data_IF_379976660645
#
_entry.id   IF_379976660645
#
_cell.length_a   1.000
_cell.length_b   1.000
_cell.length_c   1.000
_cell.angle_alpha   90.00
_cell.angle_beta   90.00
_cell.angle_gamma   90.00
#
_symmetry.space_group_name_H-M   'P 1'
#
loop_
_entity.id
_entity.type
_entity.pdbx_description
1 polymer ?
#
# COMPACT_ATOMS: atom_id res chain seq x y z
N UNK A 1 -27.48 55.09 16.53
CA UNK A 1 -26.53 56.50 17.03
C UNK A 1 -25.31 55.97 16.89
N UNK A 2 -24.34 56.97 16.97
CA UNK A 2 -23.39 57.15 17.55
C UNK A 2 -21.62 56.41 17.25
N UNK A 3 -21.33 56.60 16.47
CA UNK A 3 -19.86 55.79 16.25
C UNK A 3 -19.01 56.68 17.53
N UNK A 4 -17.68 55.22 18.06
CA UNK A 4 -16.56 56.10 18.53
C UNK A 4 -16.14 54.61 18.66
N UNK A 5 -15.02 54.75 17.63
CA UNK A 5 -13.54 53.84 17.46
C UNK A 5 -12.29 54.28 18.63
N UNK A 6 -11.30 53.46 18.84
CA UNK A 6 -9.88 54.07 19.25
C UNK A 6 -9.22 53.00 18.88
N UNK A 7 -8.28 52.89 18.16
CA UNK A 7 -7.29 52.32 17.96
C UNK A 7 -6.11 52.54 19.59
N UNK A 8 -5.28 51.57 19.88
CA UNK A 8 -3.88 52.11 20.44
C UNK A 8 -2.89 50.66 19.86
N UNK A 9 -1.49 51.36 19.39
CA UNK A 9 -0.57 51.02 19.24
C UNK A 9 0.25 50.84 20.75
N UNK A 10 0.82 49.84 21.09
CA UNK A 10 1.67 49.57 21.55
C UNK A 10 2.88 48.87 20.70
N UNK A 11 4.28 48.91 20.92
CA UNK A 11 5.80 48.63 20.81
C UNK A 11 6.56 48.51 22.19
N UNK A 12 7.24 47.59 21.62
CA UNK A 12 8.69 47.39 22.66
C UNK A 12 8.37 46.17 23.76
N UNK A 13 9.64 45.71 23.85
CA UNK A 13 9.96 44.48 24.91
C UNK A 13 10.45 43.45 24.64
N UNK A 14 12.25 43.00 24.29
CA UNK A 14 12.46 42.11 24.72
C UNK A 14 12.52 41.56 25.60
N UNK A 15 12.68 39.76 25.74
CA UNK A 15 12.88 39.19 26.67
C UNK A 15 13.36 37.91 26.35
N UNK A 16 14.13 37.96 27.28
CA UNK A 16 15.52 36.74 27.68
C UNK A 16 15.09 35.75 28.16
N UNK A 17 15.65 34.35 26.52
CA UNK A 17 15.02 33.20 27.15
C UNK A 17 16.30 32.53 28.13
N UNK A 18 15.63 32.43 29.25
CA UNK A 18 16.48 31.68 30.56
C UNK A 18 17.12 30.01 29.59
N UNK A 19 18.02 29.95 29.19
CA UNK A 19 18.11 27.84 29.05
C UNK A 19 18.56 27.52 30.49
N UNK A 20 18.37 26.30 30.86
CA UNK A 20 19.32 25.83 31.78
C UNK A 20 20.01 24.87 31.41
N UNK A 21 21.61 25.38 31.75
CA UNK A 21 22.17 23.80 31.43
C UNK A 21 22.37 22.75 32.43
N UNK A 22 22.94 21.82 31.85
CA UNK A 22 22.80 20.52 32.84
C UNK A 22 24.78 20.19 32.85
N UNK A 23 25.49 20.05 33.50
CA UNK A 23 26.89 20.08 33.35
C UNK A 23 27.25 18.58 32.84
N UNK A 24 27.96 18.54 31.62
CA UNK A 24 28.78 17.22 31.01
C UNK A 24 29.84 16.79 31.95
N UNK A 25 30.09 15.57 32.52
CA UNK A 25 30.69 15.33 33.09
C UNK A 25 31.67 13.97 32.34
N UNK A 26 33.03 14.61 32.31
CA UNK A 26 34.00 13.63 31.14
C UNK A 26 34.43 11.86 32.12
N UNK A 27 34.07 11.17 30.67
CA UNK A 27 34.58 9.75 31.08
C UNK A 27 35.94 9.52 30.74
N UNK A 28 37.08 8.61 31.38
CA UNK A 28 37.90 8.60 31.39
C UNK A 28 38.59 7.65 30.18
N UNK A 29 39.83 7.37 29.78
CA UNK A 29 39.92 6.33 28.75
C UNK A 29 40.17 4.80 28.97
N UNK A 30 39.68 4.02 27.97
CA UNK A 30 40.47 3.31 28.60
C UNK A 30 38.91 1.78 28.03
N UNK A 31 38.89 1.42 26.97
CA UNK A 31 38.71 0.08 26.35
C UNK A 31 38.92 0.25 24.61
N UNK A 32 39.34 -0.32 24.01
CA UNK A 32 39.16 -0.08 22.53
C UNK A 32 38.45 -1.38 22.26
N UNK A 33 37.24 -1.78 21.79
CA UNK A 33 37.00 -2.62 20.95
C UNK A 33 35.94 -2.20 19.82
N UNK A 34 36.72 -2.90 18.32
CA UNK A 34 36.10 -2.04 17.30
C UNK A 34 34.76 -3.02 16.88
N UNK A 35 33.48 -1.93 16.43
CA UNK A 35 32.32 -2.63 15.86
C UNK A 35 32.01 -1.73 14.99
N UNK A 36 32.33 -1.46 13.72
CA UNK A 36 32.31 -1.15 12.61
C UNK A 36 30.57 -0.82 12.35
N UNK A 37 30.12 0.18 11.75
CA UNK A 37 28.53 0.71 11.01
C UNK A 37 27.79 0.84 12.92
N UNK A 38 28.24 1.95 13.05
CA UNK A 38 27.06 2.97 13.99
C UNK A 38 26.78 3.88 13.03
N UNK A 39 25.45 3.95 12.23
CA UNK A 39 25.09 5.17 11.52
C UNK A 39 24.82 6.45 12.67
N UNK A 40 25.45 7.19 12.90
CA UNK A 40 25.27 8.74 13.68
C UNK A 40 24.28 9.39 13.30
N UNK A 41 22.89 9.68 13.65
CA UNK A 41 22.55 10.87 13.08
C UNK A 41 23.27 11.91 13.76
N UNK A 42 23.75 13.00 12.99
CA UNK A 42 23.91 14.03 13.78
C UNK A 42 22.97 15.13 13.04
N UNK A 43 22.17 15.84 13.96
CA UNK A 43 21.07 16.61 14.65
C UNK A 43 21.56 18.06 14.61
N UNK A 44 22.28 18.59 13.05
CA UNK A 44 22.06 19.74 12.80
C UNK A 44 21.11 20.48 12.99
N UNK A 45 20.87 21.69 13.62
CA UNK A 45 19.91 22.79 13.70
C UNK A 45 20.42 23.66 13.00
N UNK A 46 20.13 23.48 11.25
CA UNK A 46 19.36 24.71 10.60
C UNK A 46 18.55 24.31 10.53
N UNK A 47 18.01 25.88 10.13
CA UNK A 47 17.08 26.03 9.49
C UNK A 47 17.04 25.87 8.22
N UNK A 48 16.72 24.91 7.85
CA UNK A 48 16.67 24.72 6.15
C UNK A 48 15.22 24.50 6.11
N UNK A 49 14.46 25.39 5.56
CA UNK A 49 13.60 25.47 4.47
C UNK A 49 13.98 24.30 3.55
N UNK A 50 13.51 22.97 4.17
CA UNK A 50 12.93 21.97 3.77
C UNK A 50 12.03 21.73 2.61
N UNK A 51 12.95 21.78 1.66
CA UNK A 51 11.81 21.88 0.51
C UNK A 51 10.16 20.67 0.27
N UNK A 52 9.36 21.30 0.16
CA UNK A 52 7.69 20.31 -0.49
C UNK A 52 8.54 18.87 -0.79
N UNK A 53 8.21 17.92 -0.07
CA UNK A 53 8.14 17.02 -0.08
C UNK A 53 8.03 16.40 -1.69
N UNK A 54 9.11 15.66 -2.59
CA UNK A 54 8.43 14.98 -3.59
C UNK A 54 7.90 13.85 -3.50
N UNK A 55 6.67 14.09 -4.23
CA UNK A 55 6.34 12.41 -4.45
C UNK A 55 6.17 11.53 -5.55
N UNK A 56 6.98 12.19 -7.08
CA UNK A 56 7.16 11.63 -7.87
C UNK A 56 7.75 10.26 -7.11
N UNK A 57 7.77 9.31 -8.47
CA UNK A 57 8.24 8.01 -8.61
C UNK A 57 8.46 7.22 -10.16
N UNK A 58 9.25 6.40 -10.28
CA UNK A 58 9.98 6.13 -10.96
C UNK A 58 9.90 4.63 -11.06
N UNK A 59 9.13 3.63 -11.28
CA UNK A 59 9.18 2.06 -11.28
C UNK A 59 8.76 1.42 -12.75
N UNK A 60 10.01 0.55 -12.20
CA UNK A 60 10.09 -0.62 -14.10
C UNK A 60 10.32 0.61 -15.17
N UNK A 61 10.79 2.03 -14.86
CA UNK A 61 10.58 2.70 -15.99
C UNK A 61 9.76 3.57 -15.90
N UNK A 62 8.54 3.27 -15.25
CA UNK A 62 7.66 4.44 -15.58
C UNK A 62 7.34 5.32 -14.81
N UNK A 63 7.62 6.98 -14.97
CA UNK A 63 7.53 8.13 -14.13
C UNK A 63 6.30 8.50 -13.75
N UNK A 64 5.93 8.60 -12.30
CA UNK A 64 4.46 9.20 -12.17
C UNK A 64 4.52 10.20 -11.25
N UNK A 65 3.86 11.41 -11.21
CA UNK A 65 4.13 12.25 -10.48
C UNK A 65 3.73 12.66 -9.18
N UNK A 66 3.29 11.13 -8.79
CA UNK A 66 2.71 10.81 -7.00
C UNK A 66 2.69 8.98 -7.27
N UNK A 67 2.56 8.60 -6.39
CA UNK A 67 2.47 7.08 -6.47
C UNK A 67 1.72 6.31 -6.21
N UNK A 68 0.08 6.93 -6.38
CA UNK A 68 -1.18 7.08 -6.60
C UNK A 68 -1.18 6.62 -7.68
N UNK A 69 -2.20 5.19 -7.74
CA UNK A 69 -2.45 4.49 -8.99
C UNK A 69 -4.70 4.14 -9.11
N UNK A 70 -4.76 4.24 -10.17
CA UNK A 70 -6.32 3.85 -9.55
C UNK A 70 -6.13 2.10 -10.27
N UNK A 71 -6.55 1.11 -9.07
CA UNK A 71 -6.79 -0.23 -9.50
C UNK A 71 -7.71 -0.79 -10.16
N UNK A 72 -7.50 -1.85 -11.11
CA UNK A 72 -8.57 -2.02 -12.26
C UNK A 72 -9.68 -2.52 -11.38
N UNK A 73 -10.74 -2.23 -12.29
CA UNK A 73 -12.27 -1.96 -11.35
C UNK A 73 -12.98 -0.65 -11.95
N UNK A 74 -14.35 -0.62 -11.22
CA UNK A 74 -15.36 0.09 -11.61
C UNK A 74 -14.19 1.78 -12.18
N UNK A 75 -13.50 2.44 -11.55
CA UNK A 75 -12.98 3.30 -11.53
C UNK A 75 -12.37 3.56 -12.58
N UNK A 76 -11.59 2.51 -13.56
CA UNK A 76 -11.33 2.86 -14.85
C UNK A 76 -11.87 2.03 -15.94
N UNK A 77 -13.31 1.75 -15.95
CA UNK A 77 -14.20 1.14 -16.61
C UNK A 77 -14.50 1.88 -18.35
N UNK A 78 -13.71 2.88 -18.43
CA UNK A 78 -13.94 3.63 -20.02
C UNK A 78 -13.23 4.94 -20.10
N UNK A 79 -13.25 5.39 -21.25
CA UNK A 79 -12.54 7.24 -21.33
C UNK A 79 -12.84 8.04 -19.99
N UNK A 80 -14.02 8.21 -20.33
CA UNK A 80 -14.51 9.16 -19.25
C UNK A 80 -13.60 9.18 -18.31
N UNK A 81 -14.01 7.48 -17.24
CA UNK A 81 -13.63 7.49 -15.96
C UNK A 81 -12.35 7.94 -15.95
N UNK A 82 -11.71 7.13 -16.86
CA UNK A 82 -10.13 7.30 -17.00
C UNK A 82 -9.06 8.78 -17.20
N UNK A 83 -10.14 9.55 -18.14
CA UNK A 83 -9.38 11.02 -17.91
C UNK A 83 -10.31 11.49 -17.29
N UNK A 84 -10.80 11.39 -16.50
CA UNK A 84 -11.36 11.87 -15.30
C UNK A 84 -10.39 12.16 -13.68
N UNK A 85 -9.64 10.58 -13.81
CA UNK A 85 -8.51 10.58 -12.97
C UNK A 85 -7.05 10.85 -13.52
N UNK A 86 -6.81 11.17 -14.72
CA UNK A 86 -5.72 12.05 -15.22
C UNK A 86 -5.82 13.49 -14.60
N UNK A 87 -7.39 13.89 -15.19
CA UNK A 87 -7.39 15.49 -14.65
C UNK A 87 -7.31 15.62 -13.32
N UNK A 88 -7.75 14.76 -12.42
CA UNK A 88 -7.65 15.04 -11.24
C UNK A 88 -6.13 14.94 -10.35
N UNK A 89 -5.48 14.29 -11.46
CA UNK A 89 -3.96 14.09 -11.30
C UNK A 89 -3.18 12.76 -10.00
N UNK A 90 -4.04 11.64 -10.62
CA UNK A 90 -3.52 10.53 -10.40
C UNK A 90 -2.09 10.24 -11.09
N UNK A 91 -1.36 9.24 -10.67
CA UNK A 91 0.06 9.00 -11.01
C UNK A 91 0.31 8.20 -12.21
N UNK A 92 -1.08 7.50 -12.19
CA UNK A 92 -0.98 6.84 -13.25
C UNK A 92 -2.96 6.09 -13.28
N UNK A 93 -3.30 4.85 -14.35
CA UNK A 93 -4.64 4.49 -14.01
C UNK A 93 -4.00 2.89 -14.56
N UNK A 94 -5.00 1.79 -14.05
CA UNK A 94 -4.87 0.65 -14.27
C UNK A 94 -6.18 0.78 -15.14
N UNK A 95 -6.51 0.32 -16.31
CA UNK A 95 -7.87 0.01 -16.80
C UNK A 95 -8.74 -1.06 -16.03
N UNK A 96 -10.09 -1.49 -16.27
CA UNK A 96 -10.78 -2.71 -16.22
C UNK A 96 -10.45 -4.02 -17.07
N UNK A 97 -10.10 -4.68 -16.37
CA UNK A 97 -9.30 -6.32 -17.69
C UNK A 97 -9.94 -6.39 -18.67
N UNK A 98 -10.05 -6.50 -19.59
CA UNK A 98 -10.14 -7.27 -21.05
C UNK A 98 -9.85 -7.94 -21.18
N UNK A 99 -10.46 -8.61 -22.00
CA UNK A 99 -10.23 -10.08 -22.45
C UNK A 99 -10.37 -9.90 -24.30
N UNK A 100 -10.45 -10.96 -24.87
CA UNK A 100 -10.66 -10.62 -26.45
C UNK A 100 -11.80 -11.09 -26.70
N UNK A 101 -12.68 -11.89 -26.23
CA UNK A 101 -14.09 -11.74 -25.97
C UNK A 101 -15.08 -12.00 -24.99
N UNK A 102 -15.35 -10.76 -24.88
CA UNK A 102 -15.90 -10.01 -24.25
C UNK A 102 -17.44 -10.06 -24.24
N UNK A 103 -18.21 -10.53 -25.56
CA UNK A 103 -19.43 -11.45 -25.60
C UNK A 103 -19.80 -12.54 -24.17
N UNK A 104 -18.49 -13.36 -24.08
CA UNK A 104 -18.91 -14.33 -22.62
C UNK A 104 -18.91 -13.63 -21.18
N UNK A 105 -18.92 -12.47 -21.30
CA UNK A 105 -18.68 -11.75 -20.07
C UNK A 105 -20.11 -11.11 -19.74
N UNK A 106 -21.05 -11.65 -18.68
CA UNK A 106 -22.20 -11.09 -18.45
C UNK A 106 -22.68 -10.74 -16.89
N UNK A 107 -21.99 -9.39 -16.74
CA UNK A 107 -22.42 -8.97 -15.47
C UNK A 107 -23.81 -8.98 -15.05
N UNK A 108 -24.36 -9.01 -13.83
CA UNK A 108 -25.61 -9.12 -12.89
C UNK A 108 -25.46 -8.11 -12.27
N UNK A 109 -27.16 -7.83 -12.01
CA UNK A 109 -27.36 -6.73 -10.90
C UNK A 109 -28.69 -7.43 -10.53
N UNK A 110 -28.53 -6.77 -9.00
CA UNK A 110 -27.54 -6.10 -7.99
C UNK A 110 -25.77 -6.86 -7.82
N UNK A 111 -24.86 -6.06 -8.08
CA UNK A 111 -23.98 -6.98 -7.85
C UNK A 111 -23.04 -6.51 -7.18
N UNK A 112 -23.30 -5.50 -6.17
CA UNK A 112 -22.56 -4.81 -4.68
C UNK A 112 -23.49 -5.59 -3.52
N UNK A 113 -22.81 -5.49 -2.49
CA UNK A 113 -23.55 -5.52 -1.31
C UNK A 113 -22.07 -4.62 -0.26
N UNK A 114 -22.66 -4.09 1.19
CA UNK A 114 -22.00 -3.36 1.94
C UNK A 114 -21.98 -4.32 3.52
N UNK A 115 -20.77 -4.21 4.00
CA UNK A 115 -20.85 -4.33 5.58
C UNK A 115 -20.73 -2.28 6.08
N UNK A 116 -21.54 -2.28 6.95
CA UNK A 116 -21.44 -1.45 8.09
C UNK A 116 -20.54 -1.92 8.94
N UNK A 117 -19.21 -0.93 9.78
CA UNK A 117 -19.67 -0.80 11.61
C UNK A 117 -21.00 -0.21 12.28
N UNK A 118 -20.84 -1.09 13.29
CA UNK A 118 -22.05 -0.60 13.57
C UNK A 118 -21.84 0.70 14.27
N UNK A 119 -23.72 1.49 13.92
CA UNK A 119 -23.44 2.84 14.32
C UNK A 119 -23.58 2.93 15.52
N UNK A 120 -23.99 4.12 16.52
CA UNK A 120 -24.48 4.72 17.93
C UNK A 120 -25.60 4.03 18.08
N UNK A 121 -26.21 3.25 19.23
CA UNK A 121 -27.08 2.74 19.44
C UNK A 121 -27.43 1.64 18.17
N UNK A 122 -26.56 0.96 17.72
CA UNK A 122 -27.38 -0.49 16.70
C UNK A 122 -27.89 0.21 15.21
N UNK A 123 -27.97 1.51 14.83
CA UNK A 123 -28.00 2.61 13.74
C UNK A 123 -27.37 2.07 12.81
N UNK A 124 -28.06 1.45 11.46
CA UNK A 124 -27.80 0.83 9.84
C UNK A 124 -27.03 2.20 9.33
N UNK A 125 -26.70 3.12 10.02
CA UNK A 125 -26.05 4.08 9.25
C UNK A 125 -24.43 4.37 9.33
N UNK A 126 -23.75 3.43 10.28
CA UNK A 126 -22.75 3.36 10.45
C UNK A 126 -21.42 3.81 9.40
N UNK A 127 -20.23 3.59 9.29
CA UNK A 127 -19.64 4.15 7.99
C UNK A 127 -19.29 2.10 7.18
N UNK A 128 -19.00 2.58 6.05
CA UNK A 128 -18.75 1.35 5.05
C UNK A 128 -17.71 0.81 5.58
N UNK A 129 -17.26 -0.33 5.68
CA UNK A 129 -15.92 -0.80 6.35
C UNK A 129 -15.34 -1.59 5.30
N UNK A 130 -16.41 -2.70 4.54
CA UNK A 130 -16.89 -3.47 4.19
C UNK A 130 -17.60 -3.62 2.46
N UNK A 131 -16.76 -4.04 1.54
CA UNK A 131 -17.35 -3.79 0.36
C UNK A 131 -17.34 -5.40 -0.58
N UNK A 132 -18.34 -5.63 -0.76
CA UNK A 132 -18.31 -7.51 -1.82
C UNK A 132 -18.71 -6.90 -2.94
N UNK A 133 -18.35 -7.65 -3.97
CA UNK A 133 -18.73 -7.34 -5.25
C UNK A 133 -18.86 -9.15 -6.18
N UNK A 134 -19.76 -8.95 -6.76
CA UNK A 134 -19.91 -10.68 -7.70
C UNK A 134 -19.60 -9.63 -9.28
N UNK A 135 -18.90 -9.04 -9.72
CA UNK A 135 -18.69 -8.15 -10.53
C UNK A 135 -17.56 -9.11 -11.34
N UNK A 136 -17.49 -9.36 -12.64
CA UNK A 136 -16.54 -9.89 -13.42
C UNK A 136 -15.70 -9.09 -14.01
N UNK A 137 -14.88 -9.19 -15.37
CA UNK A 137 -13.79 -8.62 -15.95
C UNK A 137 -14.94 -7.36 -16.69
N UNK A 138 -14.42 -6.69 -17.76
CA UNK A 138 -14.75 -5.64 -18.50
C UNK A 138 -16.06 -6.61 -20.08
N UNK A 139 -17.59 -6.27 -19.52
CA UNK A 139 -18.32 -6.74 -20.50
C UNK A 139 -18.25 -5.88 -22.14
N UNK A 140 -17.63 -4.91 -22.08
CA UNK A 140 -17.42 -4.10 -23.15
C UNK A 140 -16.58 -4.44 -24.14
N UNK A 141 -17.03 -4.11 -25.88
CA UNK A 141 -16.12 -4.68 -26.59
C UNK A 141 -14.69 -4.66 -26.34
N UNK A 142 -13.88 -5.30 -26.64
CA UNK A 142 -11.95 -5.13 -26.71
C UNK A 142 -11.86 -3.95 -27.90
N UNK A 143 -12.26 -3.88 -28.84
CA UNK A 143 -12.16 -2.59 -30.01
C UNK A 143 -12.43 -1.60 -29.23
N UNK A 144 -13.14 -1.79 -28.60
CA UNK A 144 -13.81 -0.25 -28.06
C UNK A 144 -13.15 0.37 -27.09
N UNK A 145 -12.11 -0.62 -25.93
CA UNK A 145 -11.17 -0.13 -24.96
C UNK A 145 -9.99 0.16 -25.85
N UNK A 146 -9.70 -0.67 -27.31
CA UNK A 146 -8.26 -0.40 -27.73
C UNK A 146 -8.36 0.80 -28.03
N UNK A 147 -9.26 1.39 -28.54
CA UNK A 147 -9.95 3.07 -29.45
C UNK A 147 -9.78 4.04 -28.01
N UNK A 148 -10.32 4.15 -26.92
CA UNK A 148 -10.45 4.53 -26.13
C UNK A 148 -8.73 4.56 -24.89
N UNK A 149 -7.93 3.44 -24.83
CA UNK A 149 -6.62 3.66 -24.35
C UNK A 149 -6.00 4.01 -25.64
N UNK A 150 -5.66 4.02 -27.04
CA UNK A 150 -5.09 5.19 -27.91
C UNK A 150 -5.46 6.77 -28.05
N UNK A 151 -6.75 6.86 -27.79
CA UNK A 151 -7.31 8.22 -27.87
C UNK A 151 -6.60 8.82 -26.25
N UNK A 152 -6.67 7.47 -24.92
CA UNK A 152 -6.02 8.23 -24.24
C UNK A 152 -4.53 8.88 -23.90
N UNK A 153 -3.99 7.88 -24.63
CA UNK A 153 -2.68 8.23 -24.88
C UNK A 153 -1.78 9.01 -25.69
N UNK A 154 -2.84 9.12 -26.88
CA UNK A 154 -3.13 10.87 -28.07
C UNK A 154 -2.94 12.02 -26.74
N UNK A 155 -3.90 12.50 -26.27
CA UNK A 155 -4.05 13.29 -25.10
C UNK A 155 -3.21 13.65 -24.06
N UNK A 156 -2.99 12.49 -23.53
CA UNK A 156 -1.94 12.04 -22.10
C UNK A 156 -0.96 11.64 -22.04
N UNK A 157 0.65 11.95 -23.26
CA UNK A 157 1.34 11.15 -23.94
C UNK A 157 2.11 10.97 -22.12
N UNK A 158 2.31 12.11 -21.54
CA UNK A 158 3.28 11.99 -20.18
C UNK A 158 2.18 11.13 -18.92
N UNK A 159 1.09 10.55 -18.95
CA UNK A 159 0.53 10.04 -18.37
C UNK A 159 0.50 8.24 -18.25
N UNK A 160 0.67 7.57 -17.35
CA UNK A 160 0.85 6.44 -17.48
C UNK A 160 -0.41 5.63 -17.36
N UNK A 161 -0.54 5.02 -18.50
CA UNK A 161 -1.75 4.13 -18.86
C UNK A 161 -1.35 2.51 -18.82
N UNK A 162 -1.97 1.64 -17.95
CA UNK A 162 -1.77 0.27 -17.66
C UNK A 162 -3.28 -0.52 -17.86
N UNK A 163 -2.77 -1.28 -18.97
CA UNK A 163 -3.69 -2.31 -19.34
C UNK A 163 -3.46 -3.67 -18.62
N UNK A 164 -5.30 -3.76 -18.02
CA UNK A 164 -5.25 -4.97 -17.04
C UNK A 164 -5.71 -6.08 -17.93
N UNK A 165 -4.96 -7.19 -18.06
CA UNK A 165 -5.25 -8.17 -18.96
C UNK A 165 -5.85 -9.42 -18.44
N UNK A 166 -6.48 -10.22 -18.80
CA UNK A 166 -7.09 -11.88 -18.44
C UNK A 166 -7.36 -12.36 -19.87
N UNK A 167 -6.93 -13.77 -19.90
CA UNK A 167 -7.34 -14.91 -20.50
C UNK A 167 -7.66 -15.62 -20.68
N UNK A 168 -7.87 -17.22 -21.27
CA UNK A 168 -8.41 -18.34 -20.90
C UNK A 168 -6.76 -19.21 -21.14
N UNK A 169 -6.67 -20.27 -20.60
CA UNK A 169 -5.33 -20.64 -20.56
C UNK A 169 -4.92 -21.38 -22.08
N UNK A 170 -4.74 -20.45 -22.97
CA UNK A 170 -4.73 -20.43 -24.78
C UNK A 170 -3.36 -19.60 -24.79
N UNK A 171 -2.20 -19.87 -25.29
CA UNK A 171 -0.89 -18.98 -25.03
C UNK A 171 -1.55 -18.25 -26.68
N UNK A 172 -1.65 -18.42 -27.86
CA UNK A 172 -2.37 -17.67 -29.10
C UNK A 172 -3.25 -16.51 -28.56
N UNK A 173 -4.22 -16.70 -27.98
CA UNK A 173 -4.98 -16.11 -27.30
C UNK A 173 -4.40 -14.80 -26.34
N UNK A 174 -3.23 -15.09 -25.54
CA UNK A 174 -2.50 -14.20 -24.68
C UNK A 174 -1.93 -13.81 -25.35
N UNK A 175 -1.20 -13.92 -26.33
CA UNK A 175 0.04 -13.16 -27.25
C UNK A 175 -0.45 -12.15 -28.31
N UNK A 176 -2.16 -12.46 -28.79
CA UNK A 176 -2.90 -11.68 -29.48
C UNK A 176 -3.67 -10.23 -28.67
N UNK A 177 -3.83 -10.73 -27.64
CA UNK A 177 -4.26 -9.58 -26.31
C UNK A 177 -2.89 -8.90 -25.81
N UNK A 178 -1.93 -9.01 -25.87
CA UNK A 178 -0.39 -8.38 -25.50
C UNK A 178 -0.41 -7.26 -26.66
N UNK A 179 -0.22 -8.29 -27.55
CA UNK A 179 -0.57 -7.35 -29.29
C UNK A 179 -0.70 -6.47 -29.51
N UNK A 180 -1.74 -6.73 -29.12
CA UNK A 180 -3.17 -5.44 -29.49
C UNK A 180 -2.98 -4.38 -28.58
N UNK A 181 -2.90 -5.05 -27.18
CA UNK A 181 -2.65 -3.35 -26.06
C UNK A 181 -2.16 -2.91 -26.25
N UNK A 182 -0.77 -3.50 -26.65
CA UNK A 182 0.68 -2.51 -26.55
C UNK A 182 0.75 -1.69 -28.20
N UNK A 183 0.03 -1.94 -28.84
CA UNK A 183 -0.65 -1.32 -29.92
C UNK A 183 -0.99 -0.21 -30.13
N UNK A 184 -1.87 0.33 -29.06
CA UNK A 184 -2.72 1.19 -28.59
C UNK A 184 -1.68 2.39 -27.81
N UNK A 185 -0.39 1.97 -27.47
CA UNK A 185 0.88 2.54 -26.45
C UNK A 185 0.68 2.91 -25.04
N UNK A 186 -0.25 2.16 -24.68
CA UNK A 186 0.14 1.61 -22.88
C UNK A 186 1.05 1.53 -22.90
N UNK A 187 1.32 2.03 -21.40
CA UNK A 187 2.96 1.93 -20.96
C UNK A 187 3.50 1.04 -20.25
N UNK A 188 2.50 -0.17 -19.64
CA UNK A 188 2.36 -1.10 -18.88
C UNK A 188 1.52 -2.10 -19.04
N UNK A 189 1.36 -3.40 -18.30
CA UNK A 189 0.69 -4.69 -18.32
C UNK A 189 0.47 -4.94 -16.99
N UNK A 190 -1.16 -5.22 -16.77
CA UNK A 190 -1.26 -5.94 -15.60
C UNK A 190 -2.06 -6.74 -15.45
N UNK A 191 -1.13 -8.34 -15.28
CA UNK A 191 -1.90 -9.35 -15.10
C UNK A 191 -3.13 -9.82 -14.43
N UNK A 192 -4.37 -9.99 -14.83
CA UNK A 192 -4.90 -10.35 -14.13
C UNK A 192 -5.46 -12.11 -13.05
N UNK A 193 -4.19 -12.28 -12.60
CA UNK A 193 -4.44 -14.04 -12.30
C UNK A 193 -5.13 -14.05 -10.72
N UNK A 194 -5.91 -13.30 -10.36
CA UNK A 194 -6.59 -13.04 -9.34
C UNK A 194 -8.23 -12.93 -9.07
N UNK A 195 -9.22 -12.64 -10.09
CA UNK A 195 -10.50 -12.24 -9.87
C UNK A 195 -11.10 -13.98 -9.16
N UNK A 196 -11.33 -13.79 -7.70
CA UNK A 196 -11.52 -14.74 -6.79
C UNK A 196 -12.80 -15.62 -7.30
N UNK A 197 -13.81 -14.64 -8.14
CA UNK A 197 -15.07 -15.50 -8.70
C UNK A 197 -15.65 -15.45 -9.68
N UNK A 198 -14.30 -14.79 -10.79
CA UNK A 198 -14.09 -14.92 -11.82
C UNK A 198 -13.75 -16.37 -13.03
N UNK A 199 -14.97 -17.08 -13.21
CA UNK A 199 -15.16 -17.99 -14.03
C UNK A 199 -14.09 -19.23 -13.89
N UNK A 200 -13.96 -19.16 -12.65
CA UNK A 200 -13.63 -20.28 -12.29
C UNK A 200 -13.48 -22.14 -12.62
N UNK A 201 -15.05 -22.09 -13.29
CA UNK A 201 -15.18 -23.31 -14.48
C UNK A 201 -13.98 -23.11 -15.96
N UNK A 202 -13.64 -21.84 -16.24
CA UNK A 202 -12.70 -22.02 -17.15
C UNK A 202 -11.59 -21.67 -16.81
N UNK A 203 -10.77 -21.99 -15.68
CA UNK A 203 -9.45 -21.93 -15.55
C UNK A 203 -8.76 -20.71 -15.52
N UNK A 204 -9.63 -19.74 -15.20
CA UNK A 204 -9.09 -18.30 -15.35
C UNK A 204 -8.86 -17.53 -14.49
N UNK A 205 -8.46 -16.44 -14.32
CA UNK A 205 -8.29 -15.45 -13.08
C UNK A 205 -7.51 -16.66 -11.99
N UNK A 206 -8.06 -16.35 -10.30
CA UNK A 206 -7.24 -16.87 -8.97
C UNK A 206 -7.30 -18.73 -9.56
N UNK A 207 -7.50 -19.20 -10.53
CA UNK A 207 -7.83 -20.53 -10.54
C UNK A 207 -6.27 -21.02 -10.95
N UNK A 208 -5.89 -19.71 -11.94
CA UNK A 208 -4.24 -20.05 -12.24
C UNK A 208 -3.01 -19.09 -10.70
N UNK A 209 -3.87 -18.01 -10.58
CA UNK A 209 -2.82 -17.57 -9.31
C UNK A 209 -2.94 -18.44 -8.36
N UNK A 210 -3.41 -19.24 -8.08
CA UNK A 210 -3.02 -20.39 -6.66
C UNK A 210 -2.42 -21.43 -7.15
N UNK A 211 -2.03 -21.86 -8.49
CA UNK A 211 -1.19 -22.90 -9.00
C UNK A 211 0.08 -22.08 -9.89
N UNK A 212 1.03 -22.07 -9.08
CA UNK A 212 2.28 -21.91 -9.50
C UNK A 212 3.18 -22.60 -10.72
N UNK A 213 2.66 -23.30 -11.22
CA UNK A 213 2.95 -24.73 -12.46
C UNK A 213 2.22 -23.69 -13.69
N UNK A 214 0.82 -23.66 -13.35
CA UNK A 214 0.55 -23.06 -14.69
C UNK A 214 0.32 -21.27 -14.32
N UNK A 215 0.58 -20.63 -12.90
CA UNK A 215 1.36 -19.17 -13.31
C UNK A 215 2.78 -19.19 -14.04
N UNK A 216 3.51 -19.97 -14.03
CA UNK A 216 4.88 -19.83 -14.10
C UNK A 216 4.78 -20.15 -15.74
N UNK A 217 4.14 -20.96 -16.52
CA UNK A 217 3.69 -21.56 -18.15
C UNK A 217 3.06 -20.19 -18.75
N UNK A 218 1.74 -19.51 -18.19
CA UNK A 218 1.19 -18.14 -18.51
C UNK A 218 2.12 -16.93 -18.60
N UNK A 219 2.78 -16.86 -17.37
CA UNK A 219 3.77 -15.67 -17.42
C UNK A 219 5.33 -15.92 -18.37
N UNK A 220 5.43 -17.08 -18.89
CA UNK A 220 6.66 -17.30 -19.43
C UNK A 220 5.91 -17.21 -21.49
N UNK A 221 4.43 -17.34 -21.34
CA UNK A 221 4.09 -16.51 -22.35
C UNK A 221 4.05 -15.16 -22.82
N UNK A 222 3.23 -14.51 -21.78
CA UNK A 222 3.09 -12.94 -21.60
C UNK A 222 4.73 -12.61 -21.78
N UNK A 223 6.17 -13.09 -21.30
CA UNK A 223 7.26 -12.19 -21.07
C UNK A 223 8.13 -12.59 -22.42
N UNK A 224 7.43 -13.90 -23.28
CA UNK A 224 8.03 -13.60 -24.41
C UNK A 224 7.67 -13.05 -25.54
N UNK A 225 6.02 -12.13 -25.90
CA UNK A 225 5.36 -11.41 -26.41
C UNK A 225 5.33 -9.95 -25.81
N UNK A 226 5.71 -9.65 -24.47
CA UNK A 226 5.23 -8.63 -23.91
C UNK A 226 6.87 -7.60 -24.12
N UNK A 227 6.49 -6.10 -23.97
CA UNK A 227 7.64 -5.54 -24.82
C UNK A 227 7.38 -4.08 -24.01
N UNK A 228 6.47 -3.88 -22.94
CA UNK A 228 6.22 -3.43 -22.14
C UNK A 228 6.34 -3.64 -20.52
N UNK A 229 7.10 -3.07 -19.42
CA UNK A 229 6.61 -3.89 -18.44
C UNK A 229 5.39 -4.40 -17.78
N UNK A 230 5.96 -5.25 -16.95
CA UNK A 230 4.54 -6.43 -16.63
C UNK A 230 4.32 -7.00 -14.89
N UNK A 231 3.15 -6.20 -14.51
CA UNK A 231 2.86 -6.19 -13.42
C UNK A 231 1.98 -7.71 -12.84
N UNK A 232 2.21 -8.72 -12.15
CA UNK A 232 1.48 -10.27 -11.58
C UNK A 232 0.55 -9.91 -10.73
N UNK A 233 -0.40 -9.78 -11.10
CA UNK A 233 -1.89 -9.19 -9.89
C UNK A 233 -1.92 -10.17 -9.16
N UNK A 234 -1.59 -10.57 -7.58
CA UNK A 234 -1.56 -11.63 -6.92
C UNK A 234 -3.28 -11.82 -6.14
N UNK A 235 -3.46 -12.91 -5.93
CA UNK A 235 -4.62 -13.31 -5.64
C UNK A 235 -4.56 -13.35 -3.74
N UNK A 236 -5.08 -12.53 -3.00
CA UNK A 236 -5.03 -13.29 -1.32
C UNK A 236 -5.36 -14.31 -0.92
N UNK A 237 -6.60 -14.89 -1.83
CA UNK A 237 -7.03 -16.44 -1.30
C UNK A 237 -6.03 -17.81 -1.45
N UNK A 238 -5.04 -17.54 -0.48
CA UNK A 238 -3.97 -18.38 -1.04
C UNK A 238 -3.03 -18.40 0.79
N UNK A 239 -2.36 -19.72 0.98
CA UNK A 239 -1.55 -20.27 2.21
C UNK A 239 -0.74 -19.28 2.31
N UNK A 240 0.16 -18.66 1.26
CA UNK A 240 1.20 -18.01 1.23
C UNK A 240 1.89 -17.44 -0.36
N UNK A 241 0.86 -16.24 0.14
CA UNK A 241 0.85 -15.48 -1.25
C UNK A 241 2.37 -15.26 -1.85
N UNK A 242 3.22 -15.90 -1.25
CA UNK A 242 4.95 -15.50 -1.56
C UNK A 242 5.54 -16.62 -2.64
N UNK A 243 4.52 -17.63 -2.96
CA UNK A 243 4.78 -18.41 -3.78
C UNK A 243 4.49 -18.09 -5.18
N UNK A 244 3.16 -17.82 -5.19
CA UNK A 244 2.83 -17.26 -6.96
C UNK A 244 3.95 -16.07 -7.23
N UNK A 245 3.96 -15.04 -6.30
CA UNK A 245 4.62 -13.49 -6.48
C UNK A 245 6.00 -13.74 -6.99
N UNK A 246 6.87 -15.25 -6.14
CA UNK A 246 8.43 -15.35 -6.62
C UNK A 246 8.09 -16.15 -7.47
N UNK A 247 7.14 -17.30 -8.26
CA UNK A 247 7.41 -17.38 -9.92
C UNK A 247 7.00 -16.09 -10.68
N UNK A 248 6.26 -15.81 -10.60
CA UNK A 248 5.30 -14.13 -11.20
C UNK A 248 7.09 -13.83 -11.40
N UNK A 249 7.80 -13.31 -10.31
CA UNK A 249 8.88 -12.17 -10.64
C UNK A 249 10.15 -13.52 -11.24
N UNK A 250 10.19 -14.50 -10.82
CA UNK A 250 11.57 -15.62 -11.55
C UNK A 250 11.16 -15.89 -12.78
N UNK A 251 9.86 -15.54 -13.43
CA UNK A 251 9.66 -16.00 -15.04
C UNK A 251 9.91 -14.51 -15.61
N UNK A 252 10.04 -13.47 -15.20
CA UNK A 252 10.52 -12.41 -15.70
C UNK A 252 9.55 -10.78 -15.89
N UNK A 253 8.31 -10.85 -14.87
CA UNK A 253 7.45 -9.75 -14.60
C UNK A 253 8.46 -8.85 -13.59
N UNK A 254 8.41 -8.09 -14.04
CA UNK A 254 8.72 -6.44 -13.39
C UNK A 254 8.24 -6.07 -12.06
N UNK A 255 7.08 -6.47 -11.79
CA UNK A 255 6.08 -5.71 -10.82
C UNK A 255 5.43 -7.22 -10.43
N UNK A 256 4.77 -6.91 -8.86
CA UNK A 256 3.60 -7.83 -8.29
C UNK A 256 2.62 -6.52 -7.73
N UNK A 257 1.35 -6.90 -8.10
CA UNK A 257 0.56 -6.07 -7.59
C UNK A 257 -0.33 -6.85 -6.41
N UNK A 258 -0.57 -6.46 -5.32
CA UNK A 258 -0.79 -7.16 -4.08
C UNK A 258 -1.80 -6.18 -3.06
N UNK A 259 -3.13 -6.49 -3.00
CA UNK A 259 -3.46 -8.10 -2.83
C UNK A 259 -4.91 -7.35 -3.95
N UNK A 260 -5.30 -8.63 -4.87
CA UNK A 260 -6.94 -8.63 -5.22
C UNK A 260 -7.95 -8.92 -4.32
N UNK A 261 -9.14 -8.86 -4.46
CA UNK A 261 -9.96 -9.03 -3.41
C UNK A 261 -10.02 -10.38 -2.81
N UNK A 262 -10.48 -10.43 -1.14
CA UNK A 262 -10.45 -11.33 -0.44
C UNK A 262 -12.29 -12.37 -0.85
N UNK A 263 -12.36 -13.39 -0.95
CA UNK A 263 -13.45 -14.17 -0.86
C UNK A 263 -14.57 -14.27 0.11
N UNK A 264 -15.78 -13.97 -0.06
CA UNK A 264 -16.32 -13.45 0.78
C UNK A 264 -18.08 -13.90 0.49
N UNK A 265 -18.98 -13.99 1.57
CA UNK A 265 -19.88 -13.79 1.59
C UNK A 265 -20.71 -12.66 2.38
N UNK A 266 -21.09 -11.59 2.05
CA UNK A 266 -21.50 -10.36 2.62
C UNK A 266 -22.39 -10.42 3.52
N UNK A 267 -23.35 -11.46 3.49
CA UNK A 267 -24.56 -10.98 4.94
C UNK A 267 -25.43 -12.57 4.24
N UNK A 268 -26.79 -13.10 5.06
CA UNK A 268 -28.04 -13.49 5.05
C UNK A 268 -28.73 -12.58 5.44
N UNK A 269 -30.03 -12.03 4.31
CA UNK A 269 -31.33 -11.24 4.87
C UNK A 269 -31.67 -12.21 5.79
N UNK A 270 -32.10 -12.21 7.27
CA UNK A 270 -32.54 -13.36 8.30
C UNK A 270 -34.58 -13.43 7.69
N UNK A 271 -34.75 -12.50 7.25
CA UNK A 271 -36.13 -12.58 6.93
C UNK A 271 -36.45 -13.27 5.82
N UNK A 272 -35.40 -13.16 4.74
CA UNK A 272 -35.91 -13.94 3.36
C UNK A 272 -35.43 -15.21 3.68
N UNK A 273 -33.97 -15.54 4.01
CA UNK A 273 -33.02 -16.19 4.32
C UNK A 273 -31.99 -16.17 2.68
N UNK A 274 -32.04 -15.10 2.21
CA UNK A 274 -31.41 -15.00 0.55
C UNK A 274 -30.02 -14.08 0.88
N UNK A 275 -28.82 -15.06 0.02
CA UNK A 275 -27.55 -14.10 0.51
C UNK A 275 -27.22 -12.28 -0.02
N UNK A 276 -26.31 -12.03 0.11
CA UNK A 276 -26.64 -10.57 -0.30
C UNK A 276 -24.97 -10.70 -1.10
N UNK A 277 -25.25 -9.68 -1.86
CA UNK A 277 -25.86 -8.97 -2.96
C UNK A 277 -26.74 -10.61 -3.69
N UNK A 278 -28.39 -9.96 -3.47
CA UNK A 278 -29.14 -10.88 -3.91
C UNK A 278 -29.86 -11.05 -5.37
N UNK A 279 -29.28 -11.56 -6.26
CA UNK A 279 -29.90 -11.63 -8.01
C UNK A 279 -31.30 -12.83 -8.34
N UNK A 280 -32.16 -12.44 -8.58
CA UNK A 280 -33.38 -13.05 -8.44
C UNK A 280 -33.46 -14.14 -7.42
N UNK A 281 -33.24 -14.28 -6.16
CA UNK A 281 -33.53 -14.65 -5.24
C UNK A 281 -31.91 -15.65 -4.50
N UNK A 282 -30.73 -15.52 -5.60
CA UNK A 282 -29.52 -16.51 -4.94
C UNK A 282 -28.16 -15.38 -5.29
N UNK A 283 -27.16 -15.89 -4.99
CA UNK A 283 -26.10 -15.11 -5.29
C UNK A 283 -25.15 -16.18 -5.42
N UNK A 284 -23.61 -15.52 -5.25
CA UNK A 284 -22.08 -16.56 -5.32
C UNK A 284 -21.15 -15.86 -4.24
N UNK A 285 -20.51 -16.48 -3.58
CA UNK A 285 -19.35 -15.99 -3.01
C UNK A 285 -18.48 -14.73 -3.72
N UNK A 286 -18.49 -13.46 -3.42
CA UNK A 286 -18.17 -12.29 -4.11
C UNK A 286 -16.79 -12.10 -3.43
N UNK A 287 -16.11 -10.66 -3.98
CA UNK A 287 -14.91 -10.37 -3.49
C UNK A 287 -15.12 -9.24 -2.75
N UNK A 288 -14.12 -9.38 -1.43
CA UNK A 288 -14.43 -8.45 -0.08
C UNK A 288 -13.24 -7.45 -0.62
N UNK A 289 -13.58 -6.26 -0.29
CA UNK A 289 -12.25 -4.77 -0.67
C UNK A 289 -13.04 -3.85 0.53
N UNK A 290 -12.62 -2.83 0.47
CA UNK A 290 -12.74 -1.53 1.27
C UNK A 290 -11.90 -1.48 2.37
N UNK A 291 -11.87 -0.71 3.54
CA UNK A 291 -10.82 -0.23 4.46
C UNK A 291 -10.87 -2.08 5.79
N UNK A 292 -11.68 -2.69 5.85
CA UNK A 292 -11.65 -4.21 6.37
C UNK A 292 -10.45 -5.01 5.69
N UNK A 293 -10.33 -4.94 4.58
CA UNK A 293 -9.26 -5.76 4.37
C UNK A 293 -8.11 -4.69 4.02
N UNK A 294 -7.84 -3.88 4.86
CA UNK A 294 -6.54 -2.93 4.65
C UNK A 294 -5.19 -3.98 5.71
N UNK A 295 -5.86 -4.59 7.21
CA UNK A 295 -4.65 -4.98 7.46
C UNK A 295 -4.23 -6.66 7.12
N UNK A 296 -5.11 -7.16 6.08
CA UNK A 296 -4.75 -8.09 5.73
C UNK A 296 -4.03 -7.79 4.35
N UNK A 297 -4.22 -7.01 3.65
CA UNK A 297 -3.67 -6.51 2.48
C UNK A 297 -1.71 -5.90 3.15
N UNK A 298 -1.98 -5.42 4.30
CA UNK A 298 -0.82 -4.99 4.65
C UNK A 298 0.47 -6.05 5.05
N UNK A 299 -0.01 -7.10 5.59
CA UNK A 299 0.30 -8.63 6.05
C UNK A 299 1.25 -9.30 4.60
N UNK A 300 0.08 -9.29 3.83
CA UNK A 300 0.78 -9.68 2.54
C UNK A 300 1.87 -9.32 1.35
N UNK A 301 1.59 -7.89 1.69
CA UNK A 301 2.58 -6.88 1.22
C UNK A 301 3.64 -7.09 1.86
N UNK A 302 3.70 -6.99 2.82
CA UNK A 302 5.03 -7.29 3.94
C UNK A 302 5.70 -8.39 3.40
N UNK A 303 4.75 -9.36 3.65
CA UNK A 303 5.43 -10.94 3.22
C UNK A 303 5.80 -11.04 2.13
N UNK A 304 5.41 -10.12 1.02
CA UNK A 304 6.13 -10.39 -0.54
C UNK A 304 6.99 -9.13 -0.60
N UNK A 305 7.34 -8.17 -0.10
CA UNK A 305 8.96 -7.33 0.45
C UNK A 305 9.69 -8.01 0.91
N UNK A 306 9.12 -8.90 2.21
CA UNK A 306 10.75 -9.83 2.58
C UNK A 306 11.37 -10.54 1.82
N UNK A 307 10.14 -11.70 0.82
CA UNK A 307 10.53 -11.93 -0.01
C UNK A 307 11.43 -11.58 -1.27
N UNK A 308 11.29 -10.70 -1.94
CA UNK A 308 11.90 -9.57 -2.56
C UNK A 308 12.92 -9.31 -2.31
N UNK A 309 13.24 -8.88 -0.77
CA UNK A 309 14.10 -8.03 -0.39
C UNK A 309 15.61 -9.48 -0.03
N UNK A 310 14.76 -10.28 0.32
CA UNK A 310 15.97 -11.84 0.73
C UNK A 310 16.14 -12.51 -1.30
N UNK A 311 15.08 -12.31 -1.65
CA UNK A 311 15.13 -13.33 -3.05
C UNK A 311 15.95 -12.26 -4.71
N UNK A 312 15.50 -11.22 -4.63
CA UNK A 312 15.33 -10.15 -5.91
C UNK A 312 16.25 -8.84 -5.55
N UNK A 313 16.90 -9.09 -4.60
CA UNK A 313 17.26 -7.68 -3.69
C UNK A 313 18.68 -6.53 -4.63
N UNK A 314 18.91 -7.37 -5.84
CA UNK A 314 19.63 -6.88 -6.89
C UNK A 314 18.76 -6.34 -7.92
N UNK A 315 17.91 -6.85 -7.92
CA UNK A 315 17.03 -7.00 -9.38
C UNK A 315 16.08 -5.69 -8.93
N UNK A 316 15.67 -4.99 -10.31
CA UNK A 316 14.69 -3.96 -10.13
C UNK A 316 13.27 -4.17 -10.36
N UNK A 317 12.76 -4.89 -9.50
CA UNK A 317 11.23 -5.53 -8.90
C UNK A 317 10.45 -4.73 -8.24
N UNK A 318 8.93 -4.46 -8.38
CA UNK A 318 8.28 -3.76 -8.00
C UNK A 318 7.29 -4.69 -7.07
N UNK A 319 6.62 -3.54 -6.33
CA UNK A 319 5.43 -3.83 -5.72
C UNK A 319 4.15 -2.76 -5.58
N UNK A 320 3.17 -2.99 -6.31
CA UNK A 320 2.16 -2.22 -6.05
C UNK A 320 1.34 -2.62 -4.73
N UNK A 321 1.19 -2.03 -3.87
CA UNK A 321 0.35 -2.20 -3.06
C UNK A 321 -1.16 -1.65 -3.08
N UNK A 322 -2.07 -2.37 -2.46
CA UNK A 322 -3.74 -2.48 -2.72
C UNK A 322 -4.50 -3.18 -1.52
N UNK A 323 -5.19 -2.41 -1.48
CA UNK A 323 -6.40 -2.81 -0.18
C UNK A 323 -6.80 -1.79 0.83
N UNK A 324 -8.18 -1.41 0.62
CA UNK A 324 -8.55 -0.46 1.92
C UNK A 324 -8.20 0.51 1.86
N UNK A 325 -7.14 1.49 0.68
CA UNK A 325 -6.78 2.56 1.10
C UNK A 325 -8.04 3.74 0.26
N UNK A 326 -7.77 4.75 2.03
CA UNK A 326 -8.69 6.45 1.60
C UNK A 326 -8.08 7.65 2.52
N UNK A 327 -6.81 6.94 2.89
CA UNK A 327 -6.27 7.88 3.31
C UNK A 327 -4.33 8.06 2.95
N UNK A 328 -3.77 8.84 3.28
CA UNK A 328 -2.28 9.10 2.40
C UNK A 328 -1.75 8.15 3.99
N UNK A 329 -1.87 7.96 5.22
CA UNK A 329 -1.78 7.18 6.31
C UNK A 329 -1.78 6.10 5.73
N UNK A 330 -2.80 5.42 5.32
CA UNK A 330 -2.80 4.36 4.60
C UNK A 330 -2.09 4.08 3.44
N UNK A 331 -1.89 4.62 2.70
CA UNK A 331 -0.95 4.70 1.76
C UNK A 331 0.49 4.09 2.51
N UNK A 332 1.31 5.37 3.60
CA UNK A 332 2.34 5.22 4.03
C UNK A 332 2.95 4.06 4.62
N UNK A 333 2.15 3.47 5.24
CA UNK A 333 2.05 1.79 5.65
C UNK A 333 2.17 1.13 4.59
N UNK A 334 1.46 0.66 3.25
CA UNK A 334 2.16 0.03 2.71
C UNK A 334 3.69 0.35 1.58
N UNK A 335 3.70 1.76 1.71
CA UNK A 335 5.20 2.37 1.55
C UNK A 335 6.24 1.56 2.10
N UNK A 336 6.01 2.44 3.71
CA UNK A 336 6.54 1.76 4.81
C UNK A 336 7.37 0.04 4.76
N UNK A 337 6.11 -0.97 4.04
CA UNK A 337 6.45 -1.89 3.50
C UNK A 337 6.41 -2.28 2.71
N UNK A 338 7.67 -1.57 1.82
CA UNK A 338 7.83 -2.04 0.84
C UNK A 338 7.22 -1.35 -0.69
N UNK A 339 5.92 -1.29 -0.86
CA UNK A 339 5.38 -0.85 -1.74
C UNK A 339 6.41 0.31 -2.58
N UNK A 340 6.32 0.19 -3.74
CA UNK A 340 6.87 0.72 -4.78
C UNK A 340 5.54 2.15 -5.61
N UNK A 341 4.73 1.96 -5.61
CA UNK A 341 3.34 2.27 -5.48
C UNK A 341 1.93 2.16 -4.83
N UNK A 342 0.64 2.65 -4.78
CA UNK A 342 -0.12 2.34 -3.95
C UNK A 342 -1.29 2.20 -4.78
N UNK A 343 -2.13 1.42 -4.95
CA UNK A 343 -3.90 1.13 -5.94
C UNK A 343 -4.91 1.85 -5.17
N UNK A 344 -5.64 2.68 -5.70
CA UNK A 344 -6.99 2.71 -4.93
C UNK A 344 -8.56 2.46 -6.12
N UNK A 345 -8.76 1.37 -5.63
CA UNK A 345 -9.97 1.17 -6.10
C UNK A 345 -12.14 1.41 -5.34
N UNK A 346 -11.87 0.98 -4.39
CA UNK A 346 -13.14 1.41 -3.44
C UNK A 346 -13.19 2.50 -2.93
N UNK A 347 -11.43 3.24 -2.49
CA UNK A 347 -11.57 4.50 -1.51
C UNK A 347 -12.12 5.50 -3.26
N UNK A 348 -12.00 5.17 -4.15
CA UNK A 348 -12.31 6.34 -5.45
C UNK A 348 -14.03 5.91 -5.38
N UNK A 349 -14.61 4.88 -5.64
CA UNK A 349 -15.92 4.48 -5.92
C UNK A 349 -16.51 5.29 -4.51
N UNK A 350 -16.48 5.03 -3.37
CA UNK A 350 -16.54 6.03 -2.01
C UNK A 350 -16.41 7.25 -2.16
N UNK A 351 -15.60 7.64 -2.50
CA UNK A 351 -14.82 9.32 -2.41
C UNK A 351 -15.04 10.12 -3.41
N UNK A 352 -14.92 9.55 -4.90
CA UNK A 352 -14.30 10.10 -5.99
C UNK A 352 -13.05 10.20 -6.39
N UNK A 353 -12.95 10.95 -7.85
CA UNK A 353 -11.68 10.85 -8.32
C UNK A 353 -10.63 12.23 -7.53
N UNK A 354 -11.35 13.31 -7.09
CA UNK A 354 -10.54 14.11 -6.34
C UNK A 354 -9.79 13.12 -4.96
N UNK A 355 -10.24 12.00 -4.87
CA UNK A 355 -9.44 11.42 -3.46
C UNK A 355 -8.29 11.63 -3.75
N UNK A 356 -7.19 11.67 -4.34
CA UNK A 356 -5.99 11.61 -4.58
C UNK A 356 -5.75 12.87 -3.75
N UNK A 357 -5.86 14.15 -4.25
CA UNK A 357 -5.90 15.53 -3.74
C UNK A 357 -5.69 15.21 -2.34
N UNK A 358 -6.04 14.65 -1.20
CA UNK A 358 -6.09 14.52 -0.02
C UNK A 358 -5.29 13.33 0.02
N UNK A 359 -5.15 12.22 -0.62
CA UNK A 359 -3.67 11.32 -0.62
C UNK A 359 -2.96 11.54 -0.45
N UNK A 360 -2.35 12.49 -1.40
CA UNK A 360 -1.34 13.21 -1.84
C UNK A 360 -1.59 14.15 -0.57
N UNK A 361 -1.40 15.18 -0.19
CA UNK A 361 -1.80 16.49 1.30
C UNK A 361 -1.41 15.54 2.40
N UNK A 362 -2.00 14.55 2.80
CA UNK A 362 -1.69 13.71 4.02
C UNK A 362 -0.17 13.10 3.97
N UNK A 363 0.26 12.49 2.93
CA UNK A 363 1.47 11.69 2.61
C UNK A 363 2.56 12.72 3.03
N UNK A 364 2.46 13.86 2.32
CA UNK A 364 3.38 14.97 2.52
C UNK A 364 3.35 15.29 3.88
N UNK A 365 2.52 15.60 4.48
CA UNK A 365 2.64 16.01 5.82
C UNK A 365 3.24 14.85 6.81
N UNK A 366 2.81 13.05 6.69
CA UNK A 366 3.62 12.00 7.34
C UNK A 366 5.22 12.28 6.30
N UNK A 367 5.42 12.37 5.53
CA UNK A 367 6.75 12.51 5.11
C UNK A 367 7.56 14.03 6.05
N UNK A 368 6.73 15.16 6.00
CA UNK A 368 7.34 16.29 6.81
C UNK A 368 7.47 16.04 8.01
N UNK A 369 6.48 15.17 8.54
CA UNK A 369 6.50 14.86 10.12
C UNK A 369 7.96 13.96 10.48
N UNK A 370 8.41 12.85 9.39
CA UNK A 370 9.37 12.09 9.99
C UNK A 370 10.59 12.62 9.10
N UNK A 371 10.65 13.98 8.32
CA UNK A 371 12.27 14.49 7.93
C UNK A 371 12.01 13.63 5.99
N UNK A 372 11.49 12.85 5.64
CA UNK A 372 11.57 11.95 4.47
C UNK A 372 11.03 13.34 3.59
N UNK A 373 12.26 13.11 2.18
CA UNK A 373 12.42 14.22 0.91
C UNK A 373 11.53 13.75 0.05
N UNK A 374 11.83 12.55 -0.53
CA UNK A 374 11.14 11.15 -0.90
C UNK A 374 10.44 10.05 -1.07
N UNK A 375 9.90 9.20 -1.77
CA UNK A 375 9.15 8.23 -1.20
C UNK A 375 9.86 7.37 -0.54
N UNK A 376 11.71 6.93 -1.49
CA UNK A 376 12.80 6.32 -1.18
C UNK A 376 13.11 6.16 -0.04
N UNK A 377 12.89 7.51 0.46
CA UNK A 377 13.97 7.60 1.86
C UNK A 377 12.94 6.41 2.88
N UNK A 378 11.85 6.13 3.27
CA UNK A 378 10.83 5.19 3.74
C UNK A 378 10.06 4.10 3.12
N UNK A 379 10.55 3.80 1.91
CA UNK A 379 10.13 2.52 1.34
C UNK A 379 10.88 1.66 2.15
N UNK A 380 10.28 0.52 2.75
CA UNK A 380 10.68 -0.63 3.35
C UNK A 380 11.43 -0.60 5.01
N UNK A 381 11.40 1.06 5.55
CA UNK A 381 11.90 1.16 6.73
C UNK A 381 11.23 -0.04 7.46
N UNK A 382 10.10 -0.21 7.85
CA UNK A 382 9.58 -1.03 8.85
C UNK A 382 9.51 -1.93 8.45
N UNK A 383 10.07 -2.90 7.29
CA UNK A 383 10.31 -4.22 7.36
C UNK A 383 11.31 -4.88 8.65
N UNK A 384 12.30 -4.16 8.66
CA UNK A 384 13.77 -4.49 10.07
C UNK A 384 12.78 -5.01 11.19
N UNK A 385 11.43 -4.10 11.51
CA UNK A 385 11.32 -4.00 13.11
C UNK A 385 10.15 -5.56 12.94
N UNK A 386 10.24 -6.42 11.96
CA UNK A 386 9.16 -7.31 11.98
C UNK A 386 10.07 -8.65 12.03
N UNK A 387 9.63 -9.92 13.06
CA UNK A 387 10.76 -10.90 13.36
C UNK A 387 9.91 -12.01 14.31
N UNK A 388 10.12 -13.40 14.21
CA UNK A 388 9.73 -14.33 15.02
C UNK A 388 9.13 -13.99 16.57
N UNK A 389 7.92 -14.66 17.21
CA UNK A 389 7.74 -14.51 18.52
C UNK A 389 8.96 -15.14 19.17
N UNK A 390 9.87 -15.68 18.95
CA UNK A 390 11.12 -16.44 19.80
C UNK A 390 11.94 -15.21 19.86
N UNK A 391 11.94 -14.92 18.55
CA UNK A 391 12.95 -13.65 18.43
C UNK A 391 12.84 -12.46 19.39
N UNK A 392 11.22 -11.92 19.36
CA UNK A 392 10.90 -11.66 20.54
C UNK A 392 10.86 -11.53 21.78
N UNK A 393 10.73 -12.61 22.54
CA UNK A 393 10.91 -13.02 23.72
C UNK A 393 12.27 -12.79 23.86
N UNK A 394 13.02 -13.30 22.88
CA UNK A 394 14.73 -12.96 23.07
C UNK A 394 15.53 -11.84 23.65
N UNK A 395 14.85 -10.80 22.71
CA UNK A 395 14.98 -9.32 22.93
C UNK A 395 13.93 -8.89 24.02
N UNK A 396 12.89 -9.41 24.23
CA UNK A 396 12.52 -9.35 25.68
C UNK A 396 13.44 -9.24 26.94
N UNK A 397 13.49 -10.78 27.11
CA UNK A 397 14.67 -11.01 27.89
C UNK A 397 16.07 -10.43 28.17
N UNK A 398 16.38 -10.12 27.14
CA UNK A 398 17.50 -8.72 27.10
C UNK A 398 17.61 -7.64 27.24
N UNK A 399 16.57 -7.05 27.00
CA UNK A 399 15.90 -5.97 27.69
C UNK A 399 15.66 -5.73 29.15
N UNK A 400 15.20 -6.60 30.03
CA UNK A 400 15.31 -6.86 31.07
C UNK A 400 16.23 -7.25 31.58
N UNK A 401 17.20 -7.96 31.17
CA UNK A 401 18.64 -7.68 31.83
C UNK A 401 19.13 -6.73 31.35
N UNK A 402 19.07 -6.41 30.65
CA UNK A 402 20.12 -4.32 30.55
C UNK A 402 19.36 -3.79 31.55
N UNK A 403 17.96 -3.38 32.05
CA UNK A 403 17.30 -2.65 32.71
C UNK A 403 17.70 -3.32 34.05
N UNK A 404 17.83 -4.97 34.47
CA UNK A 404 18.16 -5.06 36.05
C UNK A 404 19.77 -4.60 36.04
N UNK A 405 20.51 -4.45 34.69
CA UNK A 405 21.94 -4.42 35.42
C UNK A 405 22.50 -2.75 35.07
N UNK A 406 21.73 -2.15 34.70
CA UNK A 406 21.53 -0.69 34.89
C UNK A 406 20.92 0.05 36.17
N UNK A 407 19.95 -0.62 36.95
CA UNK A 407 19.72 -0.94 38.18
C UNK A 407 20.38 -1.37 39.01
N UNK A 408 21.75 -0.89 39.24
CA UNK A 408 23.17 -1.10 39.96
C UNK A 408 22.78 0.12 40.67
N UNK A 409 21.93 0.34 41.79
CA UNK A 409 22.02 0.95 43.15
C UNK A 409 22.33 -0.56 44.15
N UNK A 410 22.50 0.00 45.00
CA UNK A 410 22.80 -1.13 46.59
C UNK A 410 21.73 -2.70 46.08
N UNK A 411 22.09 -3.87 45.78
CA UNK A 411 21.05 -4.46 45.33
C UNK A 411 20.43 -5.31 47.07
N UNK A 412 20.90 -4.52 48.03
CA UNK A 412 20.62 -4.56 49.87
C UNK A 412 20.84 -3.68 50.26
N UNK A 413 20.46 -3.20 51.62
CA UNK A 413 20.78 -1.82 52.54
C UNK A 413 22.10 -2.91 53.23
N UNK A 414 22.50 -3.82 53.32
CA UNK A 414 23.49 -4.48 53.84
C UNK A 414 25.24 -3.79 53.32
N UNK A 415 24.97 -3.43 51.48
CA UNK A 415 25.82 -3.62 51.11
C UNK A 415 26.55 -1.51 51.26
N UNK A 416 25.56 -0.88 52.10
CA UNK A 416 26.52 0.37 52.56
C UNK A 416 27.56 1.04 52.79
N UNK A 417 28.54 1.12 52.38
CA UNK A 417 29.72 1.24 52.80
C UNK A 417 29.61 2.77 53.07
N UNK A 418 30.07 3.42 54.70
CA UNK A 418 29.84 4.43 55.40
C UNK A 418 30.28 5.58 54.59
N UNK A 419 31.44 5.47 53.68
CA UNK A 419 31.63 6.49 52.59
C UNK A 419 31.15 6.98 51.51
N UNK A 420 30.24 6.28 50.83
CA UNK A 420 29.00 6.26 49.91
C UNK A 420 28.12 6.28 49.95
N UNK A 421 27.43 6.65 51.58
CA UNK A 421 26.50 6.89 51.90
C UNK A 421 25.75 8.42 51.22
N UNK A 422 26.46 9.47 51.02
CA UNK A 422 26.38 10.82 50.83
C UNK A 422 25.97 10.87 49.05
N UNK A 423 27.02 10.15 48.54
CA UNK A 423 26.68 9.75 47.04
C UNK A 423 25.23 9.39 46.50
N UNK A 424 25.17 8.11 46.60
CA UNK A 424 24.18 7.51 46.78
C UNK A 424 23.00 8.22 46.63
N UNK A 425 22.99 9.01 48.68
CA UNK A 425 21.32 9.26 49.01
C UNK A 425 21.12 11.04 47.84
N UNK A 426 22.39 11.66 47.54
CA UNK A 426 22.31 12.05 46.10
C UNK A 426 21.66 11.78 45.03
N UNK A 427 21.84 10.88 44.55
CA UNK A 427 21.58 10.06 43.25
C UNK A 427 20.07 9.54 43.50
N UNK A 428 19.31 9.99 44.68
CA UNK A 428 17.70 9.70 44.72
C UNK A 428 16.84 11.19 45.27
N UNK A 429 17.78 12.37 45.17
CA UNK A 429 16.69 13.22 45.44
C UNK A 429 16.40 14.50 43.90
N UNK A 430 15.24 14.51 43.52
CA UNK A 430 15.17 14.96 42.30
C UNK A 430 15.28 16.58 42.55
N UNK A 431 16.02 17.15 42.69
CA UNK A 431 15.62 18.83 42.52
C UNK A 431 16.43 18.86 41.31
#
# INVERSE_FOLDING_TARGET
MVSLGFAHQIKMGAGSNSMVEFPVTRTPPGWRRNCKNRVKFRILTSENHVGEPDLSVTVNGLKMCNPFVIGSGPPGTNYTVMKRAFDEGWGAVIAKTVSLDAAKVVNVTPRYAKLRAAGVNGSLKGQIIGWENIELISDRPLETMLKEFKQLKEEYPDRILIASIMEEYDKAAWQELIERVEETGIDAIEINFSCPHGMPERKMGAAVGQDCALLEEVCGWINEKATVPVWAKMTPNITDITQPARVALSTGCEGVSAINTIMSVMGIDLDTLRPEPCVEGYSTPGGYSSKAVHPIALAKVMSIAQMMKKEFGDKDCSLSGIGGVETGGDAAEFILLGASTVQVCTGVMMHGYPLVKKLCTELKEFMKKHNFSSIEDFRGASLEYFTTHMDLVRRQQEAIRERKAVKKGLQSDKDWTGDGFVKETDSMVSN
#
